data_IF_047798365783
#
_entry.id   IF_047798365783
#
_cell.length_a   1.000
_cell.length_b   1.000
_cell.length_c   1.000
_cell.angle_alpha   90.00
_cell.angle_beta   90.00
_cell.angle_gamma   90.00
#
_symmetry.space_group_name_H-M   'P 1'
#
loop_
_entity.id
_entity.type
_entity.pdbx_description
1 polymer ?
#
# COMPACT_ATOMS: atom_id res chain seq x y z
N UNK A 1 -30.72 36.76 -20.19
CA UNK A 1 -30.63 35.77 -20.74
C UNK A 1 -28.88 35.93 -21.08
N UNK A 2 -28.09 36.98 -20.92
CA UNK A 2 -26.82 37.09 -20.61
C UNK A 2 -26.42 36.73 -18.99
N UNK A 3 -27.15 36.75 -18.10
CA UNK A 3 -26.70 36.12 -16.80
C UNK A 3 -26.47 34.85 -16.27
N UNK A 4 -27.73 34.14 -17.16
CA UNK A 4 -27.95 32.66 -17.09
C UNK A 4 -27.26 32.11 -17.85
N UNK A 5 -26.10 32.79 -19.08
CA UNK A 5 -25.82 32.27 -20.11
C UNK A 5 -24.55 31.98 -19.22
N UNK A 6 -24.04 33.24 -18.40
CA UNK A 6 -22.60 33.24 -17.96
C UNK A 6 -22.60 32.31 -16.59
N UNK A 7 -23.54 32.26 -16.20
CA UNK A 7 -23.49 31.23 -14.69
C UNK A 7 -23.95 29.83 -15.76
N UNK A 8 -24.03 29.50 -16.31
CA UNK A 8 -24.03 27.97 -17.00
C UNK A 8 -22.94 28.08 -17.61
N UNK A 9 -22.04 28.78 -18.09
CA UNK A 9 -20.61 28.57 -18.39
C UNK A 9 -19.46 28.63 -17.55
N UNK A 10 -19.87 29.61 -16.32
CA UNK A 10 -18.94 29.16 -14.99
C UNK A 10 -19.26 27.94 -14.62
N UNK A 11 -20.31 26.99 -14.53
CA UNK A 11 -20.36 26.36 -13.66
C UNK A 11 -19.84 24.84 -14.76
N UNK A 12 -20.00 25.08 -16.43
CA UNK A 12 -19.18 23.82 -17.49
C UNK A 12 -17.97 24.20 -17.08
N UNK A 13 -17.48 25.36 -16.61
CA UNK A 13 -16.25 25.31 -16.35
C UNK A 13 -15.13 24.75 -14.96
N UNK A 14 -16.04 24.82 -14.45
CA UNK A 14 -15.86 24.76 -12.80
C UNK A 14 -15.85 23.27 -12.75
N UNK A 15 -16.53 22.36 -13.97
CA UNK A 15 -17.43 21.14 -13.19
C UNK A 15 -15.91 20.58 -14.59
N UNK A 16 -15.67 20.87 -15.27
CA UNK A 16 -14.45 20.83 -16.86
C UNK A 16 -12.70 20.56 -15.73
N UNK A 17 -12.73 21.67 -14.97
CA UNK A 17 -11.71 21.63 -13.98
C UNK A 17 -11.71 20.52 -12.95
N UNK A 18 -12.86 20.42 -12.20
CA UNK A 18 -12.75 19.41 -10.83
C UNK A 18 -12.19 17.81 -11.59
N UNK A 19 -13.42 17.10 -13.10
CA UNK A 19 -13.24 16.04 -14.18
C UNK A 19 -11.29 15.99 -14.50
N UNK A 20 -11.01 17.20 -15.01
CA UNK A 20 -9.04 16.77 -15.15
C UNK A 20 -8.95 16.99 -13.74
N UNK A 21 -8.97 17.33 -12.90
CA UNK A 21 -7.64 17.48 -11.69
C UNK A 21 -8.20 15.48 -11.01
N UNK A 22 -9.23 14.95 -11.03
CA UNK A 22 -9.69 13.85 -10.05
C UNK A 22 -8.70 13.34 -10.95
N UNK A 23 -7.88 12.66 -12.09
CA UNK A 23 -7.26 11.92 -12.72
C UNK A 23 -5.37 12.00 -12.52
N UNK A 24 -5.18 13.21 -11.54
CA UNK A 24 -3.51 13.10 -11.30
C UNK A 24 -3.42 12.64 -9.84
N UNK A 25 -4.05 11.62 -9.42
CA UNK A 25 -3.62 11.02 -7.92
C UNK A 25 -3.15 9.36 -8.25
N UNK A 26 -2.15 9.65 -8.73
CA UNK A 26 -1.16 8.24 -9.06
C UNK A 26 -1.32 7.27 -7.23
N UNK A 27 -1.36 6.79 -6.98
CA UNK A 27 -1.51 6.17 -5.84
C UNK A 27 -0.48 4.99 -5.79
N UNK A 28 1.23 5.59 -5.70
CA UNK A 28 1.99 4.84 -5.92
C UNK A 28 2.30 4.53 -4.92
N UNK A 29 1.67 2.97 -4.29
CA UNK A 29 1.94 2.36 -3.19
C UNK A 29 0.83 2.46 -2.12
N UNK A 30 -0.58 1.96 -1.84
CA UNK A 30 -1.42 1.24 -1.12
C UNK A 30 -1.13 0.01 -0.10
N UNK A 31 -0.44 0.51 0.68
CA UNK A 31 -0.39 -1.38 1.56
C UNK A 31 -1.43 -1.47 2.36
N UNK A 32 -2.49 -0.87 2.20
CA UNK A 32 -3.45 -0.97 2.62
C UNK A 32 -4.55 -2.12 2.04
N UNK A 33 -4.28 -2.68 1.34
CA UNK A 33 -4.92 -4.23 1.23
C UNK A 33 -4.39 -5.21 1.51
N UNK A 34 -3.89 -5.45 2.52
CA UNK A 34 -3.54 -6.78 3.47
C UNK A 34 -4.44 -6.44 4.78
N UNK A 35 -5.77 -7.59 4.57
CA UNK A 35 -6.39 -7.78 5.32
C UNK A 35 -5.88 -6.95 6.95
N UNK A 36 -7.58 -6.63 7.68
CA UNK A 36 -7.41 -5.97 9.26
C UNK A 36 -6.25 -7.30 9.85
N UNK A 37 -5.01 -6.57 10.06
CA UNK A 37 -4.21 -7.33 10.56
C UNK A 37 -3.01 -7.51 10.40
N UNK A 38 -2.52 -6.86 9.02
CA UNK A 38 -0.99 -6.71 8.51
C UNK A 38 -0.46 -5.48 9.16
N UNK A 39 0.98 -5.84 9.84
CA UNK A 39 1.58 -4.51 10.34
C UNK A 39 2.04 -4.13 9.34
N UNK A 40 1.89 -2.92 9.08
CA UNK A 40 2.59 -1.78 7.86
C UNK A 40 4.62 -1.68 8.13
N UNK A 41 4.70 -1.87 7.37
CA UNK A 41 6.58 -1.73 7.31
C UNK A 41 6.49 -1.03 6.18
N UNK A 42 7.65 0.09 6.87
CA UNK A 42 7.98 1.17 5.57
C UNK A 42 9.61 0.52 4.94
N UNK A 43 8.93 0.76 3.71
CA UNK A 43 10.10 -0.20 2.75
C UNK A 43 11.46 0.32 2.94
N UNK A 44 12.82 -0.17 3.01
CA UNK A 44 13.89 0.24 3.19
C UNK A 44 14.00 0.43 4.71
N UNK A 45 13.16 0.55 6.22
CA UNK A 45 13.65 1.03 7.51
C UNK A 45 13.83 -0.54 7.70
N UNK A 46 15.30 -0.85 8.84
CA UNK A 46 14.78 -2.27 8.92
C UNK A 46 14.18 -2.18 10.54
N UNK A 47 13.97 -2.66 10.84
CA UNK A 47 12.99 -3.43 11.62
C UNK A 47 14.09 -4.42 12.81
N UNK A 48 13.60 -4.40 14.19
CA UNK A 48 14.46 -5.63 14.97
C UNK A 48 13.01 -6.42 15.17
N UNK A 49 13.76 -7.97 14.51
CA UNK A 49 13.17 -9.42 14.98
C UNK A 49 13.74 -10.26 15.10
N UNK A 50 13.28 -11.49 15.88
CA UNK A 50 13.93 -12.40 16.22
C UNK A 50 13.22 -13.79 15.66
N UNK A 51 14.14 -14.08 14.62
CA UNK A 51 13.66 -15.49 13.69
C UNK A 51 13.09 -16.78 15.16
N UNK A 52 11.88 -17.11 15.08
CA UNK A 52 11.03 -18.01 15.85
C UNK A 52 10.96 -19.36 15.02
N UNK A 53 10.58 -19.10 13.54
CA UNK A 53 10.58 -20.93 13.42
C UNK A 53 10.84 -20.65 11.73
N UNK A 54 12.03 -21.55 11.34
CA UNK A 54 12.12 -21.69 9.90
C UNK A 54 10.35 -22.68 9.39
N UNK A 55 10.22 -21.90 8.46
CA UNK A 55 8.90 -22.41 7.75
C UNK A 55 9.78 -23.36 6.17
N UNK A 56 10.11 -22.52 5.68
CA UNK A 56 10.89 -22.82 4.15
C UNK A 56 12.25 -22.38 4.31
N UNK A 57 12.75 -22.47 3.29
CA UNK A 57 14.60 -21.72 2.54
C UNK A 57 14.42 -20.19 2.34
N UNK A 58 13.35 -19.79 2.03
CA UNK A 58 13.54 -18.40 1.82
C UNK A 58 12.23 -17.51 2.78
N UNK A 59 11.61 -19.01 3.67
CA UNK A 59 10.29 -18.19 4.63
C UNK A 59 10.38 -18.51 5.86
N UNK A 60 10.34 -17.29 6.63
CA UNK A 60 10.66 -17.67 8.10
C UNK A 60 9.26 -17.06 9.03
N UNK A 61 9.25 -17.86 10.07
CA UNK A 61 8.18 -17.03 11.06
C UNK A 61 9.35 -15.91 12.10
N UNK A 62 8.92 -14.86 11.96
CA UNK A 62 9.60 -13.99 13.27
C UNK A 62 8.48 -13.16 14.59
N UNK A 63 9.35 -12.84 15.22
CA UNK A 63 8.75 -12.21 16.40
C UNK A 63 9.69 -11.12 16.99
N UNK A 64 8.90 -9.82 17.08
CA UNK A 64 8.78 -8.26 17.43
C UNK A 64 9.20 -8.37 18.90
N UNK A 65 9.91 -7.10 19.32
CA UNK A 65 9.45 -6.76 20.49
C UNK A 65 8.16 -6.83 21.31
N UNK A 66 7.50 -6.50 20.46
CA UNK A 66 6.18 -5.89 21.19
C UNK A 66 5.63 -7.60 21.17
N UNK A 67 5.79 -8.50 21.02
CA UNK A 67 5.43 -9.84 21.17
C UNK A 67 4.71 -10.36 19.52
N UNK A 68 5.01 -9.44 18.18
CA UNK A 68 4.00 -10.16 17.55
C UNK A 68 4.75 -10.52 16.69
N UNK A 69 4.26 -11.70 15.61
CA UNK A 69 4.86 -11.94 15.05
C UNK A 69 4.29 -12.20 13.53
N UNK A 70 5.37 -12.46 12.20
CA UNK A 70 4.91 -12.29 10.98
C UNK A 70 5.51 -13.07 10.52
N UNK A 71 4.91 -13.92 9.39
CA UNK A 71 5.78 -14.65 8.34
C UNK A 71 6.28 -13.81 7.27
N UNK A 72 7.40 -13.74 6.63
CA UNK A 72 8.27 -12.82 6.29
C UNK A 72 9.32 -14.11 5.15
N UNK A 73 9.04 -13.86 3.66
CA UNK A 73 9.46 -14.31 2.58
C UNK A 73 10.73 -13.37 2.01
N UNK A 74 12.25 -13.78 2.06
CA UNK A 74 13.54 -13.35 1.60
C UNK A 74 13.24 -12.53 0.27
N UNK A 75 13.36 -11.44 0.23
CA UNK A 75 12.96 -10.56 -1.30
C UNK A 75 14.49 -11.30 -2.29
N UNK A 76 14.08 -11.53 -3.25
CA UNK A 76 14.96 -11.78 -4.52
C UNK A 76 15.78 -13.52 -4.19
N UNK A 77 15.59 -14.13 -2.88
CA UNK A 77 15.85 -15.52 -2.84
C UNK A 77 14.41 -16.32 -3.02
N UNK A 78 14.56 -17.40 -3.96
CA UNK A 78 13.70 -18.61 -4.58
C UNK A 78 14.53 -19.79 -4.33
N UNK A 79 14.06 -20.50 -3.09
CA UNK A 79 14.38 -22.34 -2.64
C UNK A 79 13.54 -23.14 -3.27
N UNK A 80 13.78 -24.94 -3.32
CA UNK A 80 12.88 -25.42 -3.27
C UNK A 80 12.64 -25.43 -2.55
N UNK A 81 10.98 -26.09 -2.68
CA UNK A 81 9.72 -26.14 -1.35
C UNK A 81 9.72 -27.34 -0.36
N UNK A 82 9.58 -27.28 0.64
CA UNK A 82 8.89 -28.30 1.91
C UNK A 82 7.95 -29.10 1.40
N UNK A 83 7.68 -30.39 1.20
CA UNK A 83 6.36 -30.68 1.70
C UNK A 83 5.64 -31.33 2.87
#
# INVERSE_FOLDING_TARGET
MSRLFTALLLTALITALLVFTAGCTVQIGDPGQGGAGTRQFTPGIPYPARAVRVIDGDTLRVAFPDGSQETVRIVGVDTPEVT
#
